data_IF_912507367450
#
_entry.id   IF_912507367450
#
_cell.length_a   1.000
_cell.length_b   1.000
_cell.length_c   1.000
_cell.angle_alpha   90.00
_cell.angle_beta   90.00
_cell.angle_gamma   90.00
#
_symmetry.space_group_name_H-M   'P 1'
#
loop_
_entity.id
_entity.type
_entity.pdbx_description
1 polymer ?
#
# COMPACT_ATOMS: atom_id res chain seq x y z
N UNK A 1 16.80 -28.24 -20.76
CA UNK A 1 17.01 -27.91 -19.04
C UNK A 1 15.77 -27.07 -19.31
N UNK A 2 14.39 -27.53 -18.81
CA UNK A 2 13.29 -26.70 -19.18
C UNK A 2 12.95 -25.52 -18.54
N UNK A 3 13.00 -24.59 -18.97
CA UNK A 3 12.30 -23.22 -18.40
C UNK A 3 10.78 -23.40 -17.87
N UNK A 4 11.26 -23.47 -16.46
CA UNK A 4 9.42 -23.45 -15.70
C UNK A 4 8.39 -22.84 -16.43
N UNK A 5 7.78 -23.48 -16.95
CA UNK A 5 6.29 -23.27 -17.15
C UNK A 5 5.90 -22.79 -16.08
N UNK A 6 5.36 -21.29 -15.80
CA UNK A 6 4.53 -21.16 -14.67
C UNK A 6 3.35 -20.85 -15.21
N UNK A 7 2.42 -22.20 -15.61
CA UNK A 7 0.72 -22.40 -15.89
C UNK A 7 0.15 -21.22 -15.14
N UNK A 8 -0.08 -20.36 -15.31
CA UNK A 8 -1.31 -19.17 -15.08
C UNK A 8 -2.22 -19.83 -14.58
N UNK A 9 -2.81 -19.68 -13.24
CA UNK A 9 -3.72 -19.93 -12.52
C UNK A 9 -4.57 -20.21 -12.81
N UNK A 10 -5.90 -21.18 -13.01
CA UNK A 10 -7.07 -21.23 -13.69
C UNK A 10 -8.09 -20.08 -12.52
N UNK A 11 -9.07 -19.13 -13.22
CA UNK A 11 -9.87 -18.37 -12.35
C UNK A 11 -10.63 -19.44 -10.95
N UNK A 12 -10.82 -20.49 -10.83
CA UNK A 12 -11.71 -21.26 -10.28
C UNK A 12 -10.10 -21.27 -9.36
N UNK A 13 -9.25 -21.71 -9.66
CA UNK A 13 -7.84 -21.88 -8.72
C UNK A 13 -7.87 -20.79 -7.30
N UNK A 14 -8.17 -19.38 -8.59
CA UNK A 14 -7.81 -18.03 -7.97
C UNK A 14 -8.22 -18.02 -6.60
N UNK A 15 -9.79 -17.75 -7.03
CA UNK A 15 -11.22 -18.01 -5.69
C UNK A 15 -10.51 -18.66 -4.24
N UNK A 16 -9.63 -19.47 -4.05
CA UNK A 16 -9.27 -20.43 -3.32
C UNK A 16 -8.28 -19.71 -2.56
N UNK A 17 -7.21 -18.48 -3.60
CA UNK A 17 -6.20 -17.95 -2.87
C UNK A 17 -6.67 -17.20 -2.02
N UNK A 18 -5.91 -16.57 -0.67
CA UNK A 18 -5.82 -15.63 -0.38
C UNK A 18 -5.79 -14.40 -0.94
N UNK A 19 -6.43 -13.32 -0.45
CA UNK A 19 -6.98 -12.00 -0.95
C UNK A 19 -6.25 -10.79 0.14
N UNK A 20 -5.20 -10.33 -0.59
CA UNK A 20 -4.68 -9.20 0.44
C UNK A 20 -4.82 -8.07 -0.15
N UNK A 21 -5.53 -7.04 0.43
CA UNK A 21 -5.72 -5.58 -0.33
C UNK A 21 -4.78 -4.68 0.46
N UNK A 22 -3.90 -3.52 -0.01
CA UNK A 22 -3.21 -2.58 0.65
C UNK A 22 -3.67 -1.40 1.59
N UNK A 23 -4.91 -1.94 2.03
CA UNK A 23 -5.41 -1.28 2.74
C UNK A 23 -5.50 -1.85 4.39
N UNK A 24 -5.17 -3.31 4.05
CA UNK A 24 -5.29 -4.49 5.10
C UNK A 24 -3.61 -3.97 6.46
N UNK A 25 -3.23 -3.37 5.26
CA UNK A 25 -1.63 -2.94 6.12
C UNK A 25 -1.26 -1.29 6.68
N UNK A 26 -1.95 -0.83 5.67
CA UNK A 26 -2.15 0.90 5.79
C UNK A 26 -2.19 1.25 7.18
N UNK A 27 -1.26 2.00 7.91
CA UNK A 27 -1.42 2.59 9.12
C UNK A 27 -2.05 4.28 9.35
N UNK A 28 -2.27 4.46 8.03
CA UNK A 28 -3.07 5.81 7.92
C UNK A 28 -4.90 5.35 7.62
N UNK A 29 -4.79 4.25 7.75
CA UNK A 29 -6.57 3.60 7.85
C UNK A 29 -6.92 3.38 9.00
N UNK A 30 -8.05 2.92 9.22
CA UNK A 30 -8.99 2.84 11.14
C UNK A 30 -9.19 1.42 10.62
N UNK A 31 -9.46 0.36 11.33
CA UNK A 31 -10.14 -0.69 11.59
C UNK A 31 -11.27 -0.38 10.59
N UNK A 32 -12.11 0.85 10.93
CA UNK A 32 -13.42 0.62 10.03
C UNK A 32 -13.44 0.67 8.51
N UNK A 33 -12.07 1.65 8.50
CA UNK A 33 -11.84 1.51 7.03
C UNK A 33 -11.06 0.60 6.07
N UNK A 34 -10.65 -0.45 7.17
CA UNK A 34 -10.32 -1.76 6.27
C UNK A 34 -9.01 -1.88 6.85
N UNK A 35 -8.14 -1.35 7.75
CA UNK A 35 -7.15 -2.21 8.70
C UNK A 35 -7.27 -2.74 9.07
N UNK A 36 -6.48 -4.08 9.21
CA UNK A 36 -6.06 -5.69 9.50
C UNK A 36 -5.38 -5.71 10.81
N UNK A 37 -4.42 -4.90 10.50
CA UNK A 37 -3.31 -5.50 11.77
C UNK A 37 -3.50 -4.06 12.76
N UNK A 38 -2.42 -4.24 13.86
CA UNK A 38 -1.93 -3.37 14.85
C UNK A 38 -1.58 -2.14 14.38
N UNK A 39 -2.12 -0.79 14.25
CA UNK A 39 -0.67 0.64 13.83
C UNK A 39 0.54 0.10 13.99
N UNK A 40 1.41 -0.36 15.11
CA UNK A 40 2.60 -0.96 15.11
C UNK A 40 3.26 -1.35 13.99
N UNK A 41 2.69 -2.27 13.58
CA UNK A 41 2.66 -3.38 12.60
C UNK A 41 2.35 -2.94 10.94
N UNK A 42 1.47 -2.01 11.44
CA UNK A 42 1.33 -1.35 9.66
C UNK A 42 2.38 -0.71 9.62
N UNK A 43 2.11 -0.54 8.10
CA UNK A 43 2.86 0.59 7.00
C UNK A 43 2.23 1.75 6.28
N UNK A 44 3.34 2.55 5.68
CA UNK A 44 2.53 3.73 5.12
C UNK A 44 2.54 3.77 4.17
N UNK A 45 0.99 4.45 3.28
CA UNK A 45 0.55 3.99 2.12
C UNK A 45 1.64 2.28 1.13
N UNK A 46 0.67 1.62 1.46
CA UNK A 46 1.73 0.24 0.43
C UNK A 46 0.94 0.42 -0.55
N UNK A 47 1.54 -0.11 -1.71
CA UNK A 47 1.21 0.00 -3.17
C UNK A 47 1.21 -1.93 -3.52
N UNK A 48 0.33 -2.05 -4.17
CA UNK A 48 0.03 -3.67 -5.00
C UNK A 48 1.70 -4.12 -5.29
N UNK A 49 1.94 -3.22 -6.00
CA UNK A 49 3.45 -3.84 -6.47
C UNK A 49 4.64 -4.11 -5.41
N UNK A 50 4.61 -3.24 -4.49
CA UNK A 50 5.20 -3.38 -3.42
C UNK A 50 4.96 -4.84 -2.47
N UNK A 51 3.40 -5.26 -2.78
CA UNK A 51 3.19 -6.22 -1.98
C UNK A 51 3.46 -7.38 -2.87
N UNK A 52 3.45 -7.19 -3.74
CA UNK A 52 3.46 -8.63 -4.83
C UNK A 52 4.94 -9.06 -4.97
N UNK A 53 6.03 -8.19 -4.92
CA UNK A 53 7.56 -8.19 -4.79
C UNK A 53 7.84 -8.71 -3.83
N UNK A 54 7.41 -8.06 -2.35
CA UNK A 54 7.71 -8.52 -1.38
C UNK A 54 7.69 -10.53 -1.15
N UNK A 55 5.90 -10.91 -1.51
CA UNK A 55 5.53 -11.94 -2.00
C UNK A 55 6.50 -13.08 -2.52
N UNK A 56 6.57 -12.49 -3.96
CA UNK A 56 7.44 -13.23 -4.35
C UNK A 56 8.83 -14.12 -4.23
N UNK A 57 9.22 -12.52 -3.71
CA UNK A 57 10.51 -12.84 -2.96
C UNK A 57 10.20 -13.34 -1.84
N UNK A 58 9.71 -13.75 -1.27
CA UNK A 58 9.49 -15.24 -0.41
C UNK A 58 9.13 -16.60 -0.73
N UNK A 59 9.07 -16.53 -2.07
CA UNK A 59 8.87 -17.73 -2.69
C UNK A 59 7.30 -18.16 -2.76
N UNK A 60 6.11 -17.15 -2.55
CA UNK A 60 4.90 -17.18 -2.86
C UNK A 60 4.45 -17.24 -4.39
N UNK A 61 3.52 -18.04 -4.75
CA UNK A 61 2.87 -17.39 -5.85
C UNK A 61 2.06 -16.40 -5.96
N UNK A 62 1.63 -15.70 -6.57
CA UNK A 62 1.14 -14.68 -6.42
C UNK A 62 0.84 -13.86 -8.00
N UNK A 63 -0.57 -13.24 -8.21
CA UNK A 63 -1.64 -13.25 -9.33
C UNK A 63 -1.85 -11.55 -8.29
N UNK A 64 -2.13 -10.27 -9.12
CA UNK A 64 -2.66 -9.42 -9.20
C UNK A 64 -3.39 -9.05 -9.96
N UNK A 65 -4.98 -8.13 -9.38
CA UNK A 65 -6.09 -8.25 -9.97
C UNK A 65 -6.52 -6.94 -9.68
N UNK A 66 -6.72 -6.04 -11.40
CA UNK A 66 -7.61 -4.81 -10.81
C UNK A 66 -9.07 -4.96 -10.07
N UNK A 67 -8.78 -4.70 -8.69
CA UNK A 67 -10.10 -4.84 -7.98
C UNK A 67 -10.31 -3.61 -7.03
N UNK A 68 -11.13 -3.28 -6.70
CA UNK A 68 -11.24 -2.05 -5.15
C UNK A 68 -11.61 -2.86 -3.78
N UNK A 69 -11.22 -2.42 -3.00
CA UNK A 69 -11.69 -2.86 -1.66
C UNK A 69 -12.85 -2.03 -1.80
N UNK A 70 -14.32 -2.67 -1.04
CA UNK A 70 -15.12 -2.71 -0.79
C UNK A 70 -15.26 -1.18 -0.18
N UNK A 71 -14.45 -1.02 0.96
CA UNK A 71 -14.05 0.46 1.99
C UNK A 71 -13.15 1.50 1.40
N UNK A 72 -12.82 1.42 -0.12
CA UNK A 72 -11.60 2.13 -0.54
C UNK A 72 -12.18 2.45 -2.18
N UNK A 73 -12.31 3.54 -2.50
CA UNK A 73 -13.51 3.74 -3.89
C UNK A 73 -12.40 4.40 -4.96
N UNK A 74 -11.55 5.32 -4.40
CA UNK A 74 -10.56 6.21 -5.18
C UNK A 74 -9.23 6.28 -5.18
N UNK A 75 -8.20 5.57 -3.76
CA UNK A 75 -7.20 6.02 -4.10
C UNK A 75 -5.86 4.87 -4.65
N UNK A 76 -6.13 3.08 -4.39
CA UNK A 76 -5.43 1.86 -4.27
C UNK A 76 -6.14 0.64 -5.60
N UNK A 77 -6.18 1.23 -6.60
CA UNK A 77 -6.49 -0.21 -7.53
C UNK A 77 -5.50 -1.28 -7.25
N UNK A 78 -6.56 -2.38 -6.92
CA UNK A 78 -6.03 -3.49 -7.00
C UNK A 78 -5.54 -4.24 -5.79
N UNK A 79 -5.84 -5.88 -6.05
CA UNK A 79 -5.47 -6.27 -4.96
C UNK A 79 -4.65 -7.72 -5.30
N UNK A 80 -4.00 -8.51 -4.04
CA UNK A 80 -2.87 -9.37 -4.68
C UNK A 80 -3.38 -10.83 -3.97
N UNK A 81 -3.68 -11.91 -4.33
CA UNK A 81 -4.11 -13.42 -4.72
C UNK A 81 -2.74 -13.65 -4.39
N UNK A 82 -2.68 -14.85 -3.39
CA UNK A 82 -1.29 -15.87 -2.66
C UNK A 82 -1.99 -16.77 -2.60
N UNK A 83 -1.27 -17.66 -2.86
CA UNK A 83 -1.59 -19.09 -2.56
C UNK A 83 -0.30 -19.72 -1.36
N UNK A 84 -2.07 -19.94 -0.50
CA UNK A 84 -0.77 -20.41 1.13
C UNK A 84 -0.78 -21.91 0.97
N UNK A 85 -2.00 -22.70 -0.08
CA UNK A 85 -2.30 -23.80 0.05
C UNK A 85 -2.20 -24.28 -1.28
N UNK A 86 -2.04 -25.66 -1.75
CA UNK A 86 -1.55 -26.37 -3.04
C UNK A 86 -3.16 -27.18 -3.13
N UNK A 87 -3.49 -27.70 -4.05
CA UNK A 87 -5.07 -28.39 -4.71
C UNK A 87 -5.14 -29.22 -3.42
N UNK A 88 -4.21 -29.91 -2.66
CA UNK A 88 -4.86 -31.02 -1.84
C UNK A 88 -4.80 -30.24 -0.60
N UNK A 89 -4.80 -28.82 -0.42
CA UNK A 89 -4.69 -28.25 0.79
C UNK A 89 -4.24 -28.68 2.13
N UNK A 90 -3.16 -28.98 1.59
CA UNK A 90 -1.62 -28.97 2.10
C UNK A 90 -1.23 -27.32 1.90
N UNK A 91 -0.65 -26.93 3.28
CA UNK A 91 0.41 -25.86 3.09
C UNK A 91 1.74 -25.54 2.66
N UNK A 92 2.08 -24.43 1.51
CA UNK A 92 3.22 -24.82 0.40
C UNK A 92 4.23 -24.01 0.98
N UNK A 93 4.53 -23.50 2.04
CA UNK A 93 5.58 -22.49 2.72
C UNK A 93 4.94 -22.79 4.45
N UNK A 94 5.30 -23.28 5.60
CA UNK A 94 5.07 -23.33 6.57
C UNK A 94 5.16 -22.02 7.50
N UNK A 95 6.18 -21.18 7.10
CA UNK A 95 5.87 -20.00 7.27
C UNK A 95 4.80 -18.86 7.25
N UNK A 96 3.88 -19.68 6.31
CA UNK A 96 2.51 -18.71 6.06
C UNK A 96 1.30 -19.36 6.24
N UNK A 97 1.52 -20.09 7.26
CA UNK A 97 0.06 -21.39 7.28
C UNK A 97 -1.46 -20.24 7.30
N UNK A 98 -1.30 -18.95 7.31
CA UNK A 98 -2.38 -18.54 7.69
C UNK A 98 -2.13 -16.63 6.76
N UNK A 99 -3.64 -16.50 6.65
CA UNK A 99 -3.57 -14.95 5.97
C UNK A 99 -2.54 -13.86 7.09
N UNK A 100 -2.98 -13.77 8.35
CA UNK A 100 -2.68 -13.12 8.96
C UNK A 100 -1.40 -12.94 9.34
N UNK A 101 -0.53 -14.27 9.38
CA UNK A 101 1.17 -14.47 9.12
C UNK A 101 1.52 -13.54 7.99
N UNK A 102 1.10 -13.91 6.97
CA UNK A 102 1.75 -13.01 5.79
C UNK A 102 1.47 -11.80 5.53
N UNK A 103 0.22 -10.79 6.41
CA UNK A 103 0.33 -9.74 6.90
C UNK A 103 1.17 -9.70 7.72
N UNK A 104 1.93 -10.05 8.72
CA UNK A 104 2.81 -9.85 9.80
C UNK A 104 4.21 -9.97 9.00
N UNK A 105 4.25 -10.56 7.73
CA UNK A 105 5.60 -10.64 7.46
C UNK A 105 6.17 -9.61 6.63
N UNK A 106 4.75 -9.11 5.99
CA UNK A 106 4.72 -7.56 5.17
C UNK A 106 4.83 -6.41 6.18
N UNK A 107 4.45 -6.65 7.05
CA UNK A 107 4.49 -5.43 8.17
C UNK A 107 5.92 -5.30 8.49
N UNK A 108 6.67 -5.97 8.69
CA UNK A 108 7.75 -6.32 9.07
C UNK A 108 9.43 -6.19 7.98
N UNK A 109 8.18 -6.54 6.98
CA UNK A 109 9.65 -6.66 5.74
C UNK A 109 9.56 -4.92 4.56
N UNK A 110 8.55 -4.50 4.76
CA UNK A 110 8.53 -3.52 3.74
C UNK A 110 9.18 -2.24 4.50
N UNK A 111 9.84 -1.96 5.80
CA UNK A 111 10.40 -0.61 5.75
C UNK A 111 12.10 -0.82 5.47
N UNK A 112 12.20 -2.32 4.90
CA UNK A 112 13.14 -2.62 5.11
C UNK A 112 13.50 -2.79 3.28
N UNK A 113 13.07 -2.62 2.51
CA UNK A 113 12.40 -2.09 0.78
C UNK A 113 13.29 -1.22 0.52
N UNK A 114 14.51 -1.16 -0.18
CA UNK A 114 15.38 -0.01 -0.78
C UNK A 114 14.27 0.84 -1.53
N UNK A 115 14.35 2.06 -1.17
CA UNK A 115 14.00 3.00 -2.10
C UNK A 115 12.36 3.97 -1.05
N UNK A 116 12.46 3.18 0.17
CA UNK A 116 11.11 3.45 0.95
C UNK A 116 12.19 4.51 1.97
N UNK A 117 12.68 5.47 1.60
CA UNK A 117 13.27 6.74 2.49
C UNK A 117 11.57 7.29 3.13
N UNK A 118 11.89 7.29 4.52
CA UNK A 118 11.00 7.92 4.96
C UNK A 118 11.03 9.23 4.68
N UNK A 119 10.15 9.72 3.72
CA UNK A 119 10.02 11.59 3.19
C UNK A 119 8.07 11.45 3.46
N UNK A 120 7.57 11.42 4.43
CA UNK A 120 6.71 12.08 4.50
C UNK A 120 6.98 13.69 5.28
N UNK A 121 7.93 14.22 4.51
CA UNK A 121 8.23 15.35 4.65
C UNK A 121 7.25 16.39 3.20
N UNK A 122 6.67 17.29 3.55
CA UNK A 122 6.25 17.91 2.37
C UNK A 122 7.14 18.59 2.02
N UNK A 123 7.99 18.51 0.77
CA UNK A 123 8.76 19.68 0.09
C UNK A 123 8.41 20.94 -0.13
N UNK A 124 8.06 21.75 1.05
CA UNK A 124 7.89 23.19 0.73
C UNK A 124 9.72 23.85 0.56
N UNK A 125 10.05 23.46 -0.65
CA UNK A 125 11.58 24.64 -0.85
C UNK A 125 10.58 25.74 -1.76
N UNK A 126 11.23 26.90 -0.73
CA UNK A 126 11.07 27.89 -1.12
C UNK A 126 12.36 28.13 -1.80
N UNK A 127 11.84 29.52 -3.17
CA UNK A 127 13.06 30.43 -3.12
C UNK A 127 13.98 30.48 -3.90
N UNK A 128 13.83 30.58 -5.16
CA UNK A 128 14.30 31.36 -6.14
C UNK A 128 14.07 32.59 -6.86
N UNK A 129 14.41 33.94 -6.41
CA UNK A 129 14.50 35.14 -6.06
C UNK A 129 15.01 35.10 -8.23
N UNK A 130 14.19 36.47 -8.56
CA UNK A 130 14.35 37.09 -9.48
C UNK A 130 13.60 38.24 -10.09
N UNK A 131 13.71 39.58 -10.02
CA UNK A 131 13.28 40.74 -10.24
C UNK A 131 12.28 41.09 -11.32
N UNK A 132 11.07 41.67 -10.79
CA UNK A 132 11.39 42.88 -11.32
C UNK A 132 10.03 43.80 -10.81
N UNK A 133 10.30 45.45 -10.90
CA UNK A 133 10.12 46.62 -10.00
C UNK A 133 8.49 46.89 -10.88
N UNK A 134 7.92 47.53 -10.09
CA UNK A 134 6.41 48.10 -10.52
C UNK A 134 5.42 48.69 -9.13
N UNK A 135 5.86 50.04 -9.01
CA UNK A 135 5.01 50.60 -7.81
C UNK A 135 3.80 50.84 -8.48
N UNK A 136 2.98 51.16 -7.44
CA UNK A 136 1.84 51.97 -7.07
C UNK A 136 1.13 52.26 -5.96
N UNK A 137 1.22 53.30 -5.43
CA UNK A 137 0.62 54.14 -3.89
C UNK A 137 -1.24 53.56 -3.93
N UNK A 138 -1.38 53.29 -2.80
CA UNK A 138 -2.76 52.91 -2.41
C UNK A 138 -3.01 52.71 -1.47
N UNK A 139 -3.68 53.75 -0.25
CA UNK A 139 -3.48 54.24 0.87
C UNK A 139 -4.98 53.51 1.72
N UNK A 140 -4.74 53.72 2.65
CA UNK A 140 -5.85 53.53 3.89
C UNK A 140 -6.93 51.99 3.61
N UNK A 141 -7.91 51.68 4.76
CA UNK A 141 -7.58 51.87 6.43
C UNK A 141 -8.77 50.88 6.79
N UNK A 142 -8.90 50.23 8.02
CA UNK A 142 -10.06 50.10 8.71
C UNK A 142 -10.50 48.80 9.21
N UNK A 143 -10.34 47.86 10.53
CA UNK A 143 -11.10 47.74 11.11
C UNK A 143 -11.95 46.80 11.04
N UNK A 144 -11.59 45.64 11.49
CA UNK A 144 -12.49 45.36 13.29
C UNK A 144 -13.77 44.39 13.44
N UNK A 145 -13.38 43.44 13.54
CA UNK A 145 -14.99 42.16 13.35
C UNK A 145 -14.36 41.10 14.58
N UNK A 146 -15.01 41.09 15.53
CA UNK A 146 -15.46 40.29 16.83
C UNK A 146 -15.49 39.19 16.70
N UNK A 147 -15.35 38.01 16.79
CA UNK A 147 -15.98 36.57 17.26
C UNK A 147 -17.79 36.34 17.52
N UNK A 148 -18.17 35.27 16.74
CA UNK A 148 -18.88 34.47 17.47
C UNK A 148 -18.60 32.92 16.91
#
# INVERSE_FOLDING_TARGET
>A
MDLSVTTEPSVLALKKWKVIYPVYLNGKKTVVEGRRLKREKCVDNPTVEEIKSILENAGLRVVVERKFHPREYMKDQGRVRVQLKNDLNKLINPNFPHKLAVLHYLGETFPKLKGRSSSSLPSTSAGSSSQNQGANKGKQKGKGGKRR
#
